data_IF_850280129567
#
_entry.id   IF_850280129567
#
_cell.length_a   1.000
_cell.length_b   1.000
_cell.length_c   1.000
_cell.angle_alpha   90.00
_cell.angle_beta   90.00
_cell.angle_gamma   90.00
#
_symmetry.space_group_name_H-M   'P 1'
#
loop_
_entity.id
_entity.type
_entity.pdbx_description
1 polymer ?
#
# COMPACT_ATOMS: atom_id res chain seq x y z
N UNK A 1 15.00 7.33 11.99
CA UNK A 1 14.24 6.06 11.56
C UNK A 1 12.98 6.29 12.25
N UNK A 2 11.76 6.29 11.42
CA UNK A 2 10.38 6.61 12.73
C UNK A 2 9.40 5.29 11.44
N UNK A 3 9.57 4.34 12.35
CA UNK A 3 8.66 3.18 12.09
C UNK A 3 7.05 3.42 12.16
N UNK A 4 6.05 3.79 11.19
CA UNK A 4 5.22 3.92 11.04
C UNK A 4 3.87 2.64 10.65
N UNK A 5 3.07 2.16 12.49
CA UNK A 5 2.52 0.95 11.62
C UNK A 5 1.53 1.76 11.16
N UNK A 6 1.25 1.10 9.99
CA UNK A 6 -0.31 1.49 9.25
C UNK A 6 -1.26 0.25 9.10
N UNK A 7 -2.06 0.18 9.97
CA UNK A 7 -3.16 -0.23 10.26
C UNK A 7 -3.58 -1.97 9.87
N UNK A 8 -3.86 -2.59 10.42
CA UNK A 8 -4.19 -3.99 10.36
C UNK A 8 -5.83 -3.93 9.17
N UNK A 9 -5.73 -4.87 7.92
CA UNK A 9 -6.25 -4.80 7.13
C UNK A 9 -7.66 -5.56 7.51
N UNK A 10 -8.18 -5.74 8.71
CA UNK A 10 -8.90 -6.14 9.30
C UNK A 10 -9.95 -5.05 9.72
N UNK A 11 -8.81 -3.71 10.09
CA UNK A 11 -9.39 -2.58 10.86
C UNK A 11 -10.21 -1.57 9.31
N UNK A 12 -9.39 -1.91 7.92
CA UNK A 12 -10.43 -1.01 7.18
C UNK A 12 -11.99 -1.99 6.48
N UNK A 13 -12.04 -3.30 7.04
CA UNK A 13 -13.25 -3.86 6.98
C UNK A 13 -14.53 -3.15 7.86
N UNK A 14 -13.23 -3.00 8.91
CA UNK A 14 -14.20 -2.48 10.39
C UNK A 14 -14.31 -0.51 10.08
N UNK A 15 -13.95 -0.17 9.30
CA UNK A 15 -13.92 1.02 9.19
C UNK A 15 -15.09 1.40 8.09
N UNK A 16 -15.36 0.49 6.78
CA UNK A 16 -16.00 0.90 5.55
C UNK A 16 -17.28 0.18 6.29
N UNK A 17 -17.26 -1.11 7.61
CA UNK A 17 -18.69 -1.44 7.79
C UNK A 17 -18.97 -0.62 9.15
N UNK A 18 -17.78 0.22 9.81
CA UNK A 18 -18.92 1.28 11.23
C UNK A 18 -18.75 2.66 10.76
N UNK A 19 -19.11 2.96 9.17
CA UNK A 19 -19.10 3.90 8.93
C UNK A 19 -18.33 5.21 9.05
N UNK A 20 -17.26 5.10 9.69
CA UNK A 20 -16.33 6.06 9.47
C UNK A 20 -15.75 6.88 8.48
N UNK A 21 -16.31 7.71 8.19
CA UNK A 21 -15.95 8.22 6.73
C UNK A 21 -14.35 9.19 6.54
N UNK A 22 -13.76 8.35 5.62
CA UNK A 22 -11.89 8.61 5.14
C UNK A 22 -12.45 10.12 4.93
N UNK A 23 -11.74 11.41 5.25
CA UNK A 23 -11.74 12.59 5.00
C UNK A 23 -12.76 12.74 3.50
N UNK A 24 -14.20 13.43 3.86
CA UNK A 24 -14.81 13.56 3.00
C UNK A 24 -14.97 13.68 1.36
N UNK A 25 -13.72 14.48 1.14
CA UNK A 25 -12.99 14.87 -0.12
C UNK A 25 -12.52 14.45 -1.18
N UNK A 26 -12.34 13.29 -0.17
CA UNK A 26 -11.08 11.87 -1.28
C UNK A 26 -11.79 10.95 -1.58
N UNK A 27 -12.88 10.64 -0.89
CA UNK A 27 -13.63 9.40 -1.42
C UNK A 27 -14.46 10.26 -2.53
N UNK A 28 -15.15 11.33 -2.41
CA UNK A 28 -15.53 12.16 -3.41
C UNK A 28 -14.55 12.48 -4.87
N UNK A 29 -13.48 12.41 -4.53
CA UNK A 29 -12.03 12.67 -5.69
C UNK A 29 -12.45 10.70 -6.20
N UNK A 30 -12.93 10.04 -5.89
CA UNK A 30 -13.01 8.17 -6.37
C UNK A 30 -11.66 7.74 -5.29
N UNK A 31 -11.11 7.99 -4.29
CA UNK A 31 -10.32 7.32 -3.66
C UNK A 31 -10.97 6.37 -3.40
N UNK A 32 -10.23 5.06 -2.74
CA UNK A 32 -10.15 4.03 -2.54
C UNK A 32 -11.35 2.84 -3.45
N UNK A 33 -11.28 3.62 -4.84
CA UNK A 33 -12.28 2.87 -5.93
C UNK A 33 -11.37 1.39 -6.07
N UNK A 34 -10.58 1.46 -6.62
CA UNK A 34 -9.46 0.20 -6.57
C UNK A 34 -9.19 -0.66 -5.82
N UNK A 35 -9.60 -0.40 -4.49
CA UNK A 35 -9.40 -1.31 -3.37
C UNK A 35 -10.60 -1.97 -3.50
N UNK A 36 -11.93 -1.08 -3.65
CA UNK A 36 -13.78 -1.78 -3.73
C UNK A 36 -13.41 -3.07 -4.26
N UNK A 37 -13.04 -2.33 -5.80
CA UNK A 37 -13.06 -3.51 -6.86
C UNK A 37 -12.29 -4.39 -6.78
N UNK A 38 -10.77 -4.45 -6.21
CA UNK A 38 -10.26 -5.47 -5.42
C UNK A 38 -10.94 -6.71 -4.31
N UNK A 39 -11.81 -6.17 -3.93
CA UNK A 39 -12.15 -6.49 -2.96
C UNK A 39 -13.82 -7.33 -3.30
N UNK A 40 -14.66 -6.38 -3.95
CA UNK A 40 -15.52 -6.75 -4.37
C UNK A 40 -15.52 -7.97 -5.88
N UNK A 41 -14.57 -7.23 -6.81
CA UNK A 41 -14.95 -7.74 -8.03
C UNK A 41 -13.64 -8.69 -8.74
N UNK A 42 -12.85 -8.47 -7.95
CA UNK A 42 -11.26 -9.41 -8.30
C UNK A 42 -11.52 -10.27 -7.46
N UNK A 43 -11.39 -10.63 -6.27
CA UNK A 43 -11.05 -11.38 -5.28
C UNK A 43 -9.49 -11.18 -5.20
N UNK A 44 -8.65 -11.85 -4.17
CA UNK A 44 -7.64 -12.12 -3.93
C UNK A 44 -6.58 -12.50 -5.17
N UNK A 45 -7.10 -13.48 -5.83
CA UNK A 45 -6.17 -14.23 -7.22
C UNK A 45 -6.38 -13.22 -8.07
N UNK A 46 -7.54 -13.10 -8.76
CA UNK A 46 -7.21 -11.87 -9.50
C UNK A 46 -6.95 -10.49 -9.15
N UNK A 47 -6.75 -10.26 -8.14
CA UNK A 47 -5.96 -8.93 -7.93
C UNK A 47 -4.41 -8.90 -8.57
N UNK A 48 -3.63 -10.46 -7.94
CA UNK A 48 -2.48 -10.76 -8.44
C UNK A 48 -2.42 -11.31 -9.65
N UNK A 49 -3.22 -11.32 -10.24
CA UNK A 49 -3.24 -12.02 -11.59
C UNK A 49 -3.45 -10.48 -12.63
N UNK A 50 -4.26 -10.02 -11.95
CA UNK A 50 -3.92 -8.18 -12.76
C UNK A 50 -2.84 -7.21 -12.49
N UNK A 51 -2.28 -7.75 -11.57
CA UNK A 51 -1.00 -7.01 -11.39
C UNK A 51 -0.24 -7.91 -11.81
N UNK A 52 0.03 -8.82 -12.22
CA UNK A 52 0.75 -9.96 -13.34
C UNK A 52 0.98 -9.63 -14.83
N UNK A 53 -0.16 -9.62 -14.85
CA UNK A 53 -0.59 -9.03 -16.35
C UNK A 53 -0.25 -8.03 -16.59
N UNK A 54 -0.18 -6.71 -16.22
CA UNK A 54 0.48 -5.18 -16.12
C UNK A 54 1.84 -5.12 -15.92
N UNK A 55 2.25 -5.91 -15.99
CA UNK A 55 4.11 -6.12 -15.99
C UNK A 55 4.09 -5.26 -14.83
N UNK A 56 3.79 -4.92 -13.97
CA UNK A 56 4.16 -4.05 -13.15
C UNK A 56 5.76 -4.87 -12.35
N UNK A 57 6.32 -3.74 -12.44
CA UNK A 57 7.73 -3.90 -11.74
C UNK A 57 8.25 -2.48 -10.35
N UNK A 58 9.04 -3.31 -9.66
CA UNK A 58 9.49 -2.62 -8.78
C UNK A 58 10.28 -1.60 -9.15
N UNK A 59 10.20 0.05 -8.30
CA UNK A 59 11.00 1.08 -8.79
C UNK A 59 12.19 0.97 -7.58
N UNK A 60 12.61 0.03 -6.96
CA UNK A 60 13.59 0.38 -5.93
C UNK A 60 15.50 -0.51 -6.49
N UNK A 61 15.36 -0.32 -7.86
CA UNK A 61 16.58 -0.87 -8.71
C UNK A 61 16.31 -2.43 -9.28
N UNK A 62 15.77 -3.01 -8.49
CA UNK A 62 15.87 -4.38 -9.05
C UNK A 62 14.99 -4.74 -9.94
N UNK A 63 13.70 -3.92 -10.26
CA UNK A 63 13.33 -3.90 -11.42
C UNK A 63 12.26 -5.24 -11.02
N UNK A 64 12.29 -6.03 -10.35
CA UNK A 64 11.27 -7.09 -9.81
C UNK A 64 10.03 -7.32 -10.18
N UNK A 65 9.49 -8.49 -10.78
CA UNK A 65 7.83 -8.34 -11.45
C UNK A 65 6.99 -8.16 -10.19
N UNK A 66 6.20 -7.28 -9.89
CA UNK A 66 5.44 -7.20 -8.69
C UNK A 66 4.65 -8.83 -8.69
N UNK A 67 3.57 -8.68 -9.65
CA UNK A 67 2.50 -9.94 -9.27
C UNK A 67 3.43 -10.85 -9.26
N UNK A 68 4.03 -11.36 -9.94
CA UNK A 68 5.17 -12.64 -9.10
C UNK A 68 6.06 -12.72 -8.00
N UNK A 69 6.35 -11.80 -7.00
CA UNK A 69 6.13 -11.49 -5.92
C UNK A 69 5.42 -11.90 -5.17
N UNK A 70 3.79 -11.30 -5.51
CA UNK A 70 3.18 -11.28 -4.91
C UNK A 70 2.44 -13.12 -4.92
N UNK A 71 2.30 -13.51 -5.67
CA UNK A 71 1.94 -14.91 -5.61
C UNK A 71 2.97 -16.04 -5.08
N UNK A 72 4.75 -15.36 -4.97
CA UNK A 72 5.47 -16.49 -3.79
C UNK A 72 4.91 -15.85 -2.56
N UNK A 73 4.51 -15.15 -2.60
CA UNK A 73 4.00 -14.23 -0.78
C UNK A 73 2.88 -15.14 -0.84
N UNK A 74 1.51 -15.07 -1.66
CA UNK A 74 -0.02 -15.78 -1.13
C UNK A 74 0.64 -17.31 -0.78
N UNK A 75 1.33 -18.02 -1.78
CA UNK A 75 1.78 -19.47 -1.52
C UNK A 75 2.75 -19.84 -0.63
N UNK A 76 2.82 -18.65 0.25
CA UNK A 76 3.68 -19.53 1.45
C UNK A 76 2.86 -19.86 2.70
N UNK A 77 2.77 -20.77 3.29
CA UNK A 77 2.63 -21.67 4.26
C UNK A 77 2.68 -20.80 5.63
N UNK A 78 3.29 -19.64 6.03
CA UNK A 78 2.99 -19.19 7.07
C UNK A 78 2.02 -18.23 6.90
N UNK A 79 1.58 -18.35 7.92
CA UNK A 79 0.00 -16.93 8.09
C UNK A 79 0.09 -15.78 8.86
N UNK A 80 1.26 -15.70 8.98
CA UNK A 80 1.87 -13.83 9.49
C UNK A 80 2.36 -13.43 8.34
N UNK A 81 2.31 -12.40 7.64
CA UNK A 81 2.64 -11.91 6.71
C UNK A 81 2.32 -10.02 6.61
N UNK A 82 3.50 -8.83 6.07
CA UNK A 82 3.40 -7.70 6.09
C UNK A 82 3.57 -7.29 5.20
N UNK A 83 3.42 -6.00 4.72
CA UNK A 83 3.51 -5.22 3.76
C UNK A 83 4.64 -4.14 4.31
N UNK A 84 5.23 -4.32 3.63
CA UNK A 84 6.25 -3.05 4.01
C UNK A 84 6.61 -2.16 2.88
N UNK A 85 5.82 -0.52 2.64
CA UNK A 85 6.27 0.08 1.93
C UNK A 85 8.22 0.66 2.28
N UNK A 86 8.78 0.40 1.58
CA UNK A 86 10.11 1.37 1.64
C UNK A 86 10.05 2.52 1.08
N UNK A 87 10.33 3.75 2.11
CA UNK A 87 10.46 4.91 1.33
C UNK A 87 11.44 5.23 1.76
N UNK A 88 12.59 5.13 2.15
CA UNK A 88 13.77 5.33 2.38
C UNK A 88 15.00 5.46 1.20
N UNK A 89 14.62 6.73 0.44
CA UNK A 89 15.04 7.04 -0.79
C UNK A 89 16.60 8.30 -0.34
N UNK A 90 16.96 7.55 -0.42
CA UNK A 90 18.85 8.00 0.19
C UNK A 90 19.77 8.31 -1.05
N UNK A 91 18.97 7.87 -2.28
CA UNK A 91 19.65 8.90 -3.31
C UNK A 91 20.04 9.96 -3.61
N UNK A 92 21.32 10.79 -3.76
CA UNK A 92 21.24 12.22 -3.86
C UNK A 92 20.54 12.49 -5.46
N UNK A 93 19.07 13.53 -4.91
CA UNK A 93 18.74 14.05 -6.12
C UNK A 93 17.38 13.23 -6.23
N UNK A 94 17.45 12.26 -5.38
CA UNK A 94 16.33 11.53 -5.73
C UNK A 94 15.00 12.02 -4.92
N UNK A 95 13.82 12.24 -5.43
CA UNK A 95 12.67 12.63 -4.81
C UNK A 95 11.09 12.17 -5.20
N UNK A 96 11.38 10.67 -5.59
CA UNK A 96 10.30 10.57 -6.30
C UNK A 96 9.06 9.66 -4.96
N UNK A 97 9.61 9.33 -4.33
CA UNK A 97 9.02 9.00 -2.88
C UNK A 97 8.98 9.61 -2.06
N UNK A 98 9.75 10.89 -2.04
CA UNK A 98 8.89 11.56 -1.25
C UNK A 98 8.17 12.27 -1.72
N UNK A 99 8.05 12.74 -3.17
CA UNK A 99 6.59 13.40 -3.63
C UNK A 99 5.68 12.56 -3.97
N UNK A 100 5.63 11.24 -3.56
CA UNK A 100 4.26 10.47 -3.52
C UNK A 100 3.77 10.45 -1.86
N UNK A 101 4.43 10.49 -1.33
CA UNK A 101 4.07 10.13 0.09
C UNK A 101 3.48 11.74 0.58
N UNK A 102 4.04 12.92 0.34
CA UNK A 102 3.56 14.27 0.11
C UNK A 102 2.61 14.34 -0.30
N UNK A 103 2.21 14.36 -1.86
CA UNK A 103 1.66 14.73 -2.48
C UNK A 103 0.16 14.04 -2.64
N UNK A 104 0.21 12.66 -2.99
CA UNK A 104 -1.01 11.72 -2.50
C UNK A 104 -1.20 10.17 -1.71
N UNK A 105 -0.42 10.44 -0.09
CA UNK A 105 -0.47 9.64 0.93
C UNK A 105 -1.50 8.66 0.80
N UNK A 106 -2.84 9.19 -0.02
CA UNK A 106 -3.95 8.05 0.30
C UNK A 106 -3.84 7.21 -0.75
N UNK A 107 -3.08 7.55 -1.86
CA UNK A 107 -3.04 6.39 -3.18
C UNK A 107 -1.99 5.29 -2.73
N UNK A 108 -1.05 5.91 -2.19
CA UNK A 108 0.26 5.14 -1.58
C UNK A 108 -0.66 3.93 -0.25
N UNK A 109 -2.00 4.82 0.48
CA UNK A 109 -2.33 3.40 1.34
C UNK A 109 -2.91 2.64 0.61
N UNK A 110 -3.83 2.86 -0.47
CA UNK A 110 -4.63 1.93 -0.78
C UNK A 110 -4.22 1.14 -1.87
N UNK A 111 -2.49 1.44 -2.45
CA UNK A 111 -2.00 0.20 -2.90
C UNK A 111 -1.66 -0.91 -1.89
N UNK A 112 -0.89 -0.17 -0.78
CA UNK A 112 -0.40 -0.73 0.19
C UNK A 112 -1.48 -2.04 0.36
N UNK A 113 -3.24 -1.33 0.98
CA UNK A 113 -3.77 -2.31 1.66
C UNK A 113 -4.43 -3.29 0.40
N UNK A 114 -4.18 -2.61 -0.91
CA UNK A 114 -5.12 -3.93 -1.84
C UNK A 114 -3.58 -4.54 -2.33
N UNK A 115 -2.56 -4.77 -1.64
CA UNK A 115 -1.48 -4.85 -1.51
C UNK A 115 -1.40 -6.57 -0.16
N UNK A 116 -1.81 -6.03 0.95
CA UNK A 116 -1.98 -6.56 2.24
C UNK A 116 -3.24 -7.79 1.83
N UNK A 117 -4.66 -6.89 1.26
CA UNK A 117 -5.83 -7.91 0.84
C UNK A 117 -5.20 -9.46 -0.32
N UNK A 118 -4.49 -8.75 -1.14
CA UNK A 118 -4.39 -9.83 -1.77
C UNK A 118 -2.73 -10.97 -1.60
N UNK A 119 -2.53 -10.59 -0.67
CA UNK A 119 -1.39 -11.59 -0.07
C UNK A 119 -1.25 -12.35 1.47
N UNK A 120 -2.97 -11.75 1.79
CA UNK A 120 -3.36 -11.56 2.86
C UNK A 120 -2.22 -11.15 4.57
N UNK A 121 -1.90 -10.15 4.08
CA UNK A 121 -1.03 -9.19 4.84
C UNK A 121 -2.06 -8.48 5.73
N UNK A 122 -1.77 -9.11 7.18
CA UNK A 122 -2.78 -8.40 8.34
C UNK A 122 -2.38 -6.91 8.64
N UNK A 123 -0.83 -6.80 8.91
CA UNK A 123 -0.01 -5.59 8.90
C UNK A 123 0.84 -4.67 8.12
N UNK A 124 0.54 -3.56 7.90
CA UNK A 124 1.77 -2.87 6.87
C UNK A 124 2.33 -1.73 7.71
N UNK A 125 3.87 -1.79 6.96
CA UNK A 125 4.77 -0.72 8.05
C UNK A 125 5.32 0.06 6.68
N UNK A 126 5.24 1.28 6.96
CA UNK A 126 5.65 2.47 6.44
C UNK A 126 7.18 3.02 6.98
N UNK A 127 7.76 2.76 6.13
CA UNK A 127 9.76 3.33 6.65
C UNK A 127 9.91 4.45 5.90
N UNK A 128 9.93 5.27 6.58
CA UNK A 128 10.23 6.86 6.05
C UNK A 128 11.80 6.78 6.78
N UNK A 129 12.40 8.05 5.63
CA UNK A 129 13.71 8.26 6.63
C UNK A 129 13.97 9.45 7.28
N UNK A 130 14.11 9.84 8.19
CA UNK A 130 13.82 11.40 8.78
C UNK A 130 13.77 12.60 8.69
N UNK A 131 14.97 12.58 6.96
CA UNK A 131 14.66 13.98 6.60
C UNK A 131 13.51 14.48 5.93
N UNK A 132 12.53 13.31 5.72
CA UNK A 132 11.25 13.56 5.26
C UNK A 132 10.28 14.29 6.37
N UNK A 133 10.43 14.79 7.08
CA UNK A 133 9.31 14.99 8.32
C UNK A 133 7.84 16.14 7.82
N UNK A 134 7.59 16.21 6.58
CA UNK A 134 6.30 16.55 5.65
C UNK A 134 5.93 14.97 5.32
N UNK A 135 6.60 14.41 4.82
CA UNK A 135 5.99 13.01 4.27
C UNK A 135 5.54 12.18 6.11
N UNK A 136 6.01 12.02 6.43
CA UNK A 136 5.86 11.60 8.23
C UNK A 136 4.36 12.23 8.54
N UNK A 137 4.34 13.82 8.65
CA UNK A 137 2.80 14.40 8.91
C UNK A 137 1.73 13.82 8.19
N UNK A 138 2.15 13.66 7.00
CA UNK A 138 1.14 13.41 5.56
C UNK A 138 0.41 12.09 6.03
N UNK A 139 1.20 11.25 6.20
CA UNK A 139 1.16 10.03 6.20
C UNK A 139 0.44 9.74 7.66
N UNK A 140 0.57 10.71 8.86
CA UNK A 140 -0.11 10.35 10.58
C UNK A 140 -1.14 11.19 10.55
N UNK A 141 -1.46 12.12 9.48
CA UNK A 141 -3.18 12.89 9.32
C UNK A 141 -4.19 12.09 8.72
#
# INVERSE_FOLDING_TARGET
MILLTVFAVSAVYLCCAAGRKPGSDEIRAGGFNALKKAMFELGRDGVIDEVDKSGLRGRGGGGFPAGRKWKQVARQKEQERYVVCNGDEGDPGAFMDGSVMEGDPFKLIEGMMIAGYAVKAENGYIYVRAEYPMSVARLRN
#
